data_IF_166544735156
#
_entry.id   IF_166544735156
#
_cell.length_a   1.000
_cell.length_b   1.000
_cell.length_c   1.000
_cell.angle_alpha   90.00
_cell.angle_beta   90.00
_cell.angle_gamma   90.00
#
_symmetry.space_group_name_H-M   'P 1'
#
loop_
_entity.id
_entity.type
_entity.pdbx_description
1 polymer ?
#
# COMPACT_ATOMS: atom_id res chain seq x y z
N UNK A 1 -1.74 -5.20 -6.02
CA UNK A 1 -1.00 -4.52 -7.26
C UNK A 1 0.36 -4.42 -7.45
N UNK A 2 1.07 -4.32 -6.26
CA UNK A 2 2.62 -4.13 -6.55
C UNK A 2 2.81 -5.73 -6.89
N UNK A 3 2.89 -6.58 -6.85
CA UNK A 3 3.38 -8.14 -7.65
C UNK A 3 2.79 -7.70 -8.97
N UNK A 4 1.33 -7.61 -9.37
CA UNK A 4 1.16 -7.38 -10.82
C UNK A 4 1.99 -6.06 -11.75
N UNK A 5 2.00 -4.78 -11.29
CA UNK A 5 2.70 -4.29 -12.00
C UNK A 5 4.45 -4.39 -11.60
N UNK A 6 4.74 -5.16 -11.18
CA UNK A 6 5.97 -5.60 -10.95
C UNK A 6 6.19 -6.80 -12.03
N UNK A 7 5.03 -7.30 -12.48
CA UNK A 7 5.14 -8.72 -13.52
C UNK A 7 5.56 -8.02 -14.74
N UNK A 8 4.39 -7.21 -14.80
CA UNK A 8 4.53 -6.40 -16.32
C UNK A 8 5.55 -5.21 -15.99
N UNK A 9 6.54 -4.53 -15.38
CA UNK A 9 7.16 -3.89 -15.53
C UNK A 9 8.77 -4.51 -15.56
N UNK A 10 9.23 -5.65 -14.94
CA UNK A 10 10.33 -6.01 -14.61
C UNK A 10 10.21 -7.73 -15.00
N UNK A 11 9.13 -8.26 -15.06
CA UNK A 11 9.21 -9.56 -14.90
C UNK A 11 7.29 -10.17 -15.52
N UNK A 12 7.77 -10.13 -17.11
CA UNK A 12 6.22 -10.84 -16.89
C UNK A 12 6.02 -12.15 -17.27
N UNK A 13 7.41 -12.79 -17.52
CA UNK A 13 7.17 -14.28 -17.66
C UNK A 13 6.71 -14.91 -16.06
N UNK A 14 6.49 -14.24 -15.20
CA UNK A 14 6.07 -14.27 -13.61
C UNK A 14 4.47 -14.87 -13.77
N UNK A 15 4.07 -14.88 -14.99
CA UNK A 15 2.23 -15.23 -15.05
C UNK A 15 2.28 -16.18 -15.54
N UNK A 16 3.36 -17.02 -15.73
CA UNK A 16 3.36 -18.46 -16.11
C UNK A 16 3.59 -19.67 -14.73
N UNK A 17 4.21 -18.72 -13.53
CA UNK A 17 4.50 -19.37 -12.48
C UNK A 17 3.08 -19.95 -11.54
N UNK A 18 2.66 -20.71 -11.45
CA UNK A 18 1.67 -21.42 -10.52
C UNK A 18 1.45 -20.95 -9.41
N UNK A 19 2.68 -20.83 -8.71
CA UNK A 19 3.12 -20.18 -7.43
C UNK A 19 2.77 -18.69 -7.42
N UNK A 20 2.83 -18.00 -8.13
CA UNK A 20 2.05 -16.29 -8.70
C UNK A 20 0.71 -16.38 -8.61
N UNK A 21 0.45 -17.29 -9.51
CA UNK A 21 -1.06 -17.66 -9.32
C UNK A 21 -1.70 -17.57 -7.92
N UNK A 22 -1.43 -18.73 -7.24
CA UNK A 22 -1.85 -18.68 -5.66
C UNK A 22 -1.90 -17.57 -4.84
N UNK A 23 -0.56 -17.26 -5.27
CA UNK A 23 0.34 -15.94 -4.26
C UNK A 23 -1.40 -14.75 -4.44
N UNK A 24 -1.30 -14.35 -6.02
CA UNK A 24 -2.74 -13.26 -6.22
C UNK A 24 -3.93 -14.09 -5.46
N UNK A 25 -4.07 -15.50 -6.05
CA UNK A 25 -5.45 -15.53 -5.36
C UNK A 25 -5.87 -15.03 -4.37
N UNK A 26 -5.03 -16.13 -3.35
CA UNK A 26 -4.84 -16.40 -1.68
C UNK A 26 -4.44 -14.50 -1.18
N UNK A 27 -3.97 -13.53 -1.82
CA UNK A 27 -3.85 -11.94 -1.79
C UNK A 27 -5.11 -11.49 -2.04
N UNK A 28 -5.46 -11.59 -2.91
CA UNK A 28 -7.49 -11.37 -3.09
C UNK A 28 -8.02 -12.11 -1.83
N UNK A 29 -8.12 -13.10 -1.77
CA UNK A 29 -9.03 -13.62 -0.55
C UNK A 29 -9.05 -12.79 0.26
N UNK A 30 -7.97 -12.72 0.91
CA UNK A 30 -7.28 -11.74 2.03
C UNK A 30 -8.03 -10.40 2.14
N UNK A 31 -7.78 -10.08 0.74
CA UNK A 31 -8.66 -8.33 0.39
C UNK A 31 -9.62 -8.05 1.00
N UNK A 32 -10.45 -9.14 -0.10
CA UNK A 32 -11.98 -8.68 -0.16
C UNK A 32 -12.73 -8.93 1.20
N UNK A 33 -12.16 -10.58 1.75
CA UNK A 33 -12.67 -10.49 3.46
C UNK A 33 -12.41 -9.61 4.56
N UNK A 34 -11.06 -8.97 4.44
CA UNK A 34 -10.86 -7.83 4.99
C UNK A 34 -11.81 -6.70 4.89
N UNK A 35 -11.40 -6.73 3.40
CA UNK A 35 -12.08 -5.62 3.27
C UNK A 35 -13.93 -5.45 3.71
N UNK A 36 -14.59 -6.21 3.49
CA UNK A 36 -16.16 -6.91 3.84
C UNK A 36 -15.99 -6.72 4.68
N UNK A 37 -14.77 -6.68 6.70
CA UNK A 37 -15.18 -6.84 7.66
C UNK A 37 -15.19 -5.16 8.03
N UNK A 38 -14.25 -4.55 7.16
CA UNK A 38 -13.65 -3.50 7.56
C UNK A 38 -15.18 -2.62 7.48
N UNK A 39 -15.79 -2.35 6.00
CA UNK A 39 -16.62 -2.13 5.57
C UNK A 39 -18.38 -2.30 6.69
N UNK A 40 -18.67 -3.57 7.23
CA UNK A 40 -19.08 -4.31 8.09
C UNK A 40 -18.83 -3.44 9.24
N UNK A 41 -17.89 -3.27 9.62
CA UNK A 41 -17.52 -2.47 10.94
C UNK A 41 -17.58 -0.93 10.96
N UNK A 42 -17.46 -0.40 9.73
CA UNK A 42 -18.08 1.21 9.40
C UNK A 42 -19.10 1.18 9.84
N UNK A 43 -20.38 0.58 9.25
CA UNK A 43 -21.85 0.70 9.05
C UNK A 43 -22.24 -0.26 10.39
N UNK A 44 -21.66 -0.96 11.68
CA UNK A 44 -21.83 -1.06 12.78
C UNK A 44 -21.70 -0.07 13.58
N UNK A 45 -20.78 0.92 13.67
CA UNK A 45 -20.50 2.28 14.29
C UNK A 45 -21.38 3.45 13.73
N UNK A 46 -22.31 3.45 12.60
CA UNK A 46 -22.95 4.32 12.35
C UNK A 46 -24.62 4.01 12.19
N UNK A 47 -24.61 2.28 12.23
CA UNK A 47 -26.19 2.00 12.60
C UNK A 47 -26.58 1.93 14.31
N UNK A 48 -27.58 1.99 14.59
CA UNK A 48 -27.91 1.60 15.66
C UNK A 48 -28.69 0.56 15.89
N UNK A 49 -28.53 -0.54 14.85
CA UNK A 49 -28.67 -1.77 14.71
C UNK A 49 -27.91 -2.91 15.26
N UNK A 50 -28.34 -3.94 15.55
CA UNK A 50 -26.86 -4.88 16.24
C UNK A 50 -26.04 -5.29 15.30
N UNK A 51 -25.04 -6.00 15.36
CA UNK A 51 -23.93 -6.44 14.47
C UNK A 51 -24.05 -7.21 13.49
N UNK A 52 -25.16 -8.17 13.23
CA UNK A 52 -25.87 -8.98 12.51
C UNK A 52 -26.07 -8.50 11.01
N UNK A 53 -27.05 -7.29 11.48
CA UNK A 53 -27.61 -6.00 10.25
C UNK A 53 -25.98 -5.80 9.45
N UNK A 54 -25.01 -4.87 10.37
CA UNK A 54 -23.84 -4.60 9.62
C UNK A 54 -22.96 -5.64 8.54
N UNK A 55 -23.33 -6.51 8.91
CA UNK A 55 -23.11 -7.89 7.93
C UNK A 55 -23.71 -7.94 6.26
N UNK A 56 -24.84 -7.45 6.65
CA UNK A 56 -25.58 -7.31 5.53
C UNK A 56 -25.17 -6.29 4.15
N UNK A 57 -24.68 -6.51 3.25
CA UNK A 57 -24.43 -5.48 1.80
C UNK A 57 -25.43 -4.13 1.79
N UNK A 58 -26.72 -4.54 1.96
CA UNK A 58 -27.68 -3.62 1.67
C UNK A 58 -27.63 -2.49 3.07
N UNK A 59 -27.16 -3.08 4.23
CA UNK A 59 -26.98 -2.19 5.43
C UNK A 59 -25.86 -1.19 4.96
N UNK A 60 -24.99 -1.65 4.03
CA UNK A 60 -23.84 -0.54 3.85
C UNK A 60 -24.23 1.00 3.52
N UNK A 61 -25.12 0.87 2.36
CA UNK A 61 -25.71 1.98 1.39
C UNK A 61 -26.41 2.79 2.47
N UNK A 62 -27.09 2.44 3.17
CA UNK A 62 -28.00 3.10 3.95
C UNK A 62 -27.20 3.80 5.47
N UNK A 63 -25.98 3.48 5.78
CA UNK A 63 -25.41 3.83 6.73
C UNK A 63 -23.59 4.15 6.69
N UNK A 64 -23.58 4.92 5.51
CA UNK A 64 -22.17 5.00 4.78
C UNK A 64 -21.07 5.91 5.90
N UNK A 65 -22.00 6.70 7.12
CA UNK A 65 -21.35 7.54 7.94
C UNK A 65 -20.53 8.37 6.46
N UNK A 66 -20.75 9.00 5.71
CA UNK A 66 -20.65 10.48 4.74
C UNK A 66 -19.47 9.88 4.06
N UNK A 67 -18.53 10.44 3.47
CA UNK A 67 -17.71 10.59 2.78
C UNK A 67 -16.49 9.20 2.67
N UNK A 68 -16.40 9.06 4.08
CA UNK A 68 -15.87 8.02 4.51
C UNK A 68 -15.94 6.90 4.48
N UNK A 69 -17.26 6.22 4.19
CA UNK A 69 -17.95 5.40 3.46
C UNK A 69 -17.66 4.66 2.54
N UNK A 70 -18.28 5.92 1.82
CA UNK A 70 -18.38 5.94 0.21
C UNK A 70 -17.11 5.50 -0.34
N UNK A 71 -15.75 5.73 0.38
CA UNK A 71 -14.51 5.38 -0.03
C UNK A 71 -14.38 3.99 0.44
N UNK A 72 -14.82 3.78 1.32
CA UNK A 72 -14.42 2.37 1.77
C UNK A 72 -15.67 1.54 0.57
N UNK A 73 -17.26 1.25 0.42
CA UNK A 73 -17.60 0.87 -0.44
C UNK A 73 -17.11 0.66 -1.68
N UNK A 74 -17.03 1.82 -2.48
CA UNK A 74 -16.04 2.20 -3.47
C UNK A 74 -14.83 1.30 -3.48
N UNK A 75 -14.01 1.41 -2.50
CA UNK A 75 -12.58 0.30 -2.47
C UNK A 75 -13.02 -1.61 -2.63
N UNK A 76 -14.42 -1.28 -1.77
CA UNK A 76 -14.44 -3.04 -1.45
C UNK A 76 -15.31 -3.22 -2.96
N UNK A 77 -15.95 -2.59 -3.83
CA UNK A 77 -16.06 -2.72 -5.20
C UNK A 77 -15.15 -2.92 -6.29
N UNK A 78 -13.89 -2.39 -5.90
CA UNK A 78 -12.41 -1.85 -7.00
C UNK A 78 -11.74 -3.54 -6.58
N UNK A 79 -11.80 -4.02 -5.30
CA UNK A 79 -10.98 -4.69 -4.98
C UNK A 79 -12.08 -6.34 -5.51
N UNK A 80 -13.34 -6.10 -5.11
CA UNK A 80 -14.38 -7.57 -5.67
C UNK A 80 -13.71 -7.06 -7.49
N UNK A 81 -13.72 -6.00 -8.70
CA UNK A 81 -13.16 -6.19 -9.41
C UNK A 81 -12.24 -6.38 -10.12
N UNK A 82 -11.13 -6.38 -9.14
CA UNK A 82 -9.88 -7.37 -9.43
C UNK A 82 -9.69 -8.40 -8.89
N UNK A 83 -10.71 -9.37 -8.63
CA UNK A 83 -10.99 -10.56 -8.82
C UNK A 83 -10.27 -11.10 -10.37
N UNK A 84 -11.03 -10.37 -11.27
CA UNK A 84 -11.00 -10.70 -12.90
C UNK A 84 -9.39 -10.57 -13.21
N UNK A 85 -8.64 -9.70 -12.45
CA UNK A 85 -6.98 -9.81 -12.16
C UNK A 85 -6.19 -10.95 -11.57
N UNK A 86 -6.70 -11.33 -10.78
CA UNK A 86 -6.25 -11.58 -9.42
C UNK A 86 -6.11 -13.09 -9.57
N UNK A 87 -7.55 -13.79 -10.93
CA UNK A 87 -7.75 -14.85 -11.22
C UNK A 87 -6.71 -14.96 -12.51
N UNK A 88 -6.67 -14.09 -13.19
CA UNK A 88 -5.85 -14.30 -14.45
C UNK A 88 -5.18 -13.37 -14.54
N UNK A 89 -3.69 -13.47 -13.96
CA UNK A 89 -2.71 -12.00 -14.20
C UNK A 89 -2.07 -11.95 -15.43
N UNK A 90 -2.22 -13.04 -16.72
CA UNK A 90 -1.90 -12.60 -17.68
C UNK A 90 -2.39 -11.51 -18.48
N UNK A 91 -3.87 -10.89 -17.88
CA UNK A 91 -4.37 -9.72 -18.20
C UNK A 91 -3.80 -8.79 -17.83
N UNK A 92 -2.61 -8.57 -17.08
CA UNK A 92 -1.75 -7.20 -16.72
C UNK A 92 -0.67 -7.31 -18.12
N UNK A 93 -0.77 -8.39 -18.50
CA UNK A 93 0.44 -8.64 -19.33
C UNK A 93 -0.01 -8.70 -21.01
N UNK A 94 -0.96 -9.06 -21.34
CA UNK A 94 -1.57 -9.09 -23.00
C UNK A 94 -2.09 -7.49 -22.71
N UNK A 95 -1.73 -6.99 -24.36
CA UNK A 95 -1.86 -5.78 -24.72
C UNK A 95 -3.16 -5.55 -24.57
N UNK A 96 -4.17 -6.31 -24.95
CA UNK A 96 -5.81 -6.12 -25.00
C UNK A 96 -6.20 -6.13 -24.15
N UNK A 97 -5.82 -6.46 -23.10
CA UNK A 97 -6.80 -6.28 -21.25
C UNK A 97 -5.69 -5.51 -20.65
N UNK A 98 -4.27 -5.41 -20.88
CA UNK A 98 -3.74 -4.53 -19.64
C UNK A 98 -4.26 -3.35 -19.34
N UNK A 99 -5.24 -2.41 -20.37
CA UNK A 99 -5.23 -1.03 -19.97
C UNK A 99 -6.30 -1.10 -19.00
N UNK A 100 -7.63 -1.89 -19.08
CA UNK A 100 -8.63 -2.21 -17.51
C UNK A 100 -7.90 -2.91 -16.58
N UNK A 101 -7.05 -3.80 -17.01
CA UNK A 101 -6.54 -4.23 -15.57
C UNK A 101 -5.57 -3.46 -14.58
N UNK A 102 -4.76 -2.53 -15.67
CA UNK A 102 -4.08 -1.61 -15.04
C UNK A 102 -4.92 -0.91 -14.49
N UNK A 103 -5.61 0.00 -14.95
CA UNK A 103 -6.92 0.90 -14.55
C UNK A 103 -7.60 0.48 -13.05
N UNK A 104 -8.25 -0.45 -13.26
CA UNK A 104 -9.09 -1.66 -12.08
C UNK A 104 -8.00 -1.42 -10.36
N UNK A 105 -6.56 -1.92 -11.04
CA UNK A 105 -5.59 -2.23 -9.87
C UNK A 105 -4.75 -1.11 -9.35
N UNK A 106 -4.65 0.19 -10.00
CA UNK A 106 -4.44 1.15 -10.04
C UNK A 106 -5.62 2.48 -9.36
N UNK A 107 -6.16 2.44 -9.64
CA UNK A 107 -8.03 3.14 -8.65
C UNK A 107 -7.48 2.40 -7.44
N UNK A 108 -7.99 1.00 -6.95
CA UNK A 108 -8.23 0.25 -5.92
C UNK A 108 -7.10 1.00 -5.03
N UNK A 109 -5.94 0.46 -5.20
CA UNK A 109 -4.49 1.30 -4.64
C UNK A 109 -5.04 3.00 -4.32
N UNK A 110 -5.47 3.58 -5.34
CA UNK A 110 -5.71 5.19 -5.50
C UNK A 110 -6.62 5.36 -4.24
N UNK A 111 -7.49 4.60 -3.59
CA UNK A 111 -8.89 4.63 -2.70
C UNK A 111 -7.82 4.75 -1.15
N UNK A 112 -6.73 4.37 -1.15
CA UNK A 112 -6.38 4.44 0.01
C UNK A 112 -5.41 5.72 0.06
N UNK A 113 -5.34 6.47 -0.90
CA UNK A 113 -4.68 7.92 -0.99
C UNK A 113 -5.75 8.64 0.11
N UNK A 114 -7.04 8.67 -0.68
CA UNK A 114 -8.24 9.37 -0.35
C UNK A 114 -8.78 9.28 0.84
N UNK A 115 -8.01 7.94 1.66
CA UNK A 115 -8.25 8.02 3.16
C UNK A 115 -7.89 8.52 4.04
N UNK A 116 -6.40 9.50 4.01
CA UNK A 116 -6.32 10.29 4.38
C UNK A 116 -6.48 11.76 4.13
N UNK A 117 -7.54 12.16 3.19
CA UNK A 117 -7.82 12.99 2.80
C UNK A 117 -9.21 13.94 3.50
N UNK A 118 -8.82 14.34 4.82
CA UNK A 118 -9.91 14.68 5.58
C UNK A 118 -10.80 15.78 5.21
N UNK A 119 -11.13 16.55 5.80
CA UNK A 119 -12.28 18.37 5.58
C UNK A 119 -11.57 18.71 4.89
N UNK A 120 -10.29 19.11 4.77
CA UNK A 120 -9.55 20.02 3.95
C UNK A 120 -9.03 18.98 2.86
N UNK A 121 -9.89 19.28 1.64
CA UNK A 121 -9.73 18.24 0.32
C UNK A 121 -8.49 19.87 -0.17
N UNK A 122 -7.55 19.70 -0.03
CA UNK A 122 -6.38 19.98 -0.69
C UNK A 122 -6.17 19.01 -2.29
N UNK A 123 -6.21 20.01 -3.12
CA UNK A 123 -5.82 18.82 -4.85
C UNK A 123 -4.23 18.02 -4.13
N UNK A 124 -3.34 19.32 -3.37
CA UNK A 124 -2.16 18.93 -3.09
C UNK A 124 -2.19 17.26 -2.18
N UNK A 125 -2.52 17.46 -1.00
CA UNK A 125 -3.03 16.55 -0.06
C UNK A 125 -3.83 15.34 -1.02
N UNK A 126 -4.70 15.33 -2.31
CA UNK A 126 -4.90 14.04 -2.81
C UNK A 126 -3.96 13.37 -3.40
N UNK A 127 -3.21 14.25 -4.54
CA UNK A 127 -2.06 14.21 -4.81
C UNK A 127 -0.80 13.18 -4.44
N UNK A 128 -0.61 13.84 -3.44
CA UNK A 128 0.65 13.39 -2.25
C UNK A 128 -0.09 11.73 -1.94
N UNK A 129 -1.15 11.91 -1.57
CA UNK A 129 -1.89 10.55 -0.71
C UNK A 129 -1.65 9.59 -1.59
N UNK A 130 -2.44 9.66 -2.89
CA UNK A 130 -2.37 8.68 -4.14
C UNK A 130 -0.97 8.23 -4.18
N UNK A 131 -0.05 9.48 -4.64
CA UNK A 131 1.49 9.01 -4.80
C UNK A 131 2.15 7.90 -3.76
N UNK A 132 1.79 8.67 -2.49
CA UNK A 132 2.28 7.56 -1.09
C UNK A 132 1.88 6.13 -1.59
N UNK A 133 0.46 5.90 -1.86
CA UNK A 133 -0.36 4.94 -1.55
C UNK A 133 0.31 3.79 -2.84
N UNK A 134 0.28 4.08 -4.20
CA UNK A 134 0.74 3.51 -5.16
C UNK A 134 2.15 3.18 -4.76
N UNK A 135 3.18 4.58 -4.72
CA UNK A 135 4.53 4.17 -4.48
C UNK A 135 4.69 2.40 -3.37
N UNK A 136 4.02 2.98 -2.13
CA UNK A 136 4.03 1.76 -0.88
C UNK A 136 3.55 0.83 -1.53
N UNK A 137 2.13 0.97 -2.33
CA UNK A 137 1.66 -0.63 -3.01
C UNK A 137 2.71 -1.32 -3.99
N UNK A 138 3.41 -0.83 -4.39
CA UNK A 138 4.22 -1.05 -5.51
C UNK A 138 5.67 -1.82 -4.73
N UNK A 139 6.82 -0.97 -4.21
CA UNK A 139 7.20 -1.42 -3.32
C UNK A 139 7.33 -2.65 -2.49
N UNK A 140 5.86 -2.74 -1.46
CA UNK A 140 6.01 -3.31 -0.46
C UNK A 140 5.32 -4.97 -1.03
N UNK A 141 4.75 -4.68 -2.13
CA UNK A 141 3.48 -5.72 -2.86
C UNK A 141 4.80 -6.80 -3.75
N UNK A 142 5.24 -5.68 -4.59
CA UNK A 142 6.57 -6.50 -5.26
C UNK A 142 7.49 -7.44 -4.52
N UNK A 143 7.77 -6.57 -3.28
CA UNK A 143 8.79 -7.29 -2.45
C UNK A 143 8.04 -8.66 -1.98
N UNK A 144 7.34 -8.70 -1.61
CA UNK A 144 6.30 -9.36 -1.09
C UNK A 144 6.57 -10.22 -1.91
N UNK A 145 6.20 -10.16 -3.27
CA UNK A 145 6.11 -11.15 -4.21
C UNK A 145 7.24 -11.70 -4.67
N UNK A 146 8.57 -11.27 -4.64
CA UNK A 146 9.63 -11.93 -4.93
C UNK A 146 10.11 -12.49 -3.74
N UNK A 147 9.96 -12.36 -2.49
CA UNK A 147 10.51 -13.13 -1.32
C UNK A 147 9.47 -14.35 -1.08
N UNK A 148 8.16 -14.54 -1.51
CA UNK A 148 6.83 -15.51 -1.62
C UNK A 148 6.82 -16.69 -2.94
N UNK A 149 8.12 -16.39 -4.25
CA UNK A 149 8.29 -16.68 -5.39
C UNK A 149 9.69 -17.12 -5.76
N UNK A 150 9.84 -15.59 -5.79
CA UNK A 150 11.11 -15.80 -6.76
C UNK A 150 12.37 -16.73 -5.69
N UNK A 151 12.61 -16.03 -4.78
CA UNK A 151 13.33 -16.67 -3.95
C UNK A 151 12.94 -17.89 -3.64
N UNK A 152 12.11 -18.76 -3.63
CA UNK A 152 11.73 -20.06 -3.07
C UNK A 152 11.86 -21.07 -4.00
N UNK A 153 12.31 -20.38 -5.02
CA UNK A 153 13.04 -21.23 -6.63
C UNK A 153 13.97 -20.92 -6.98
N UNK A 154 14.85 -21.25 -6.18
CA UNK A 154 16.50 -20.70 -7.05
C UNK A 154 16.81 -22.21 -7.87
N UNK A 155 17.51 -21.04 -8.78
CA UNK A 155 17.76 -21.95 -9.82
C UNK A 155 17.93 -21.58 -11.64
N UNK A 156 16.30 -20.38 -11.94
CA UNK A 156 15.34 -20.46 -13.16
C UNK A 156 16.67 -18.81 -13.92
N UNK A 157 17.06 -18.73 -14.80
CA UNK A 157 17.75 -17.24 -15.10
C UNK A 157 16.94 -15.99 -14.87
N UNK A 158 15.14 -16.63 -15.10
CA UNK A 158 14.13 -15.57 -15.11
C UNK A 158 13.83 -14.82 -14.03
N UNK A 159 14.74 -15.62 -12.67
CA UNK A 159 14.47 -14.96 -11.04
C UNK A 159 15.90 -14.04 -10.89
N UNK A 160 16.49 -13.80 -11.79
CA UNK A 160 17.76 -13.08 -11.80
C UNK A 160 17.53 -11.81 -12.58
N UNK A 161 16.75 -11.44 -13.47
CA UNK A 161 15.80 -10.89 -14.04
C UNK A 161 14.79 -9.78 -13.09
N UNK A 162 14.18 -10.61 -12.73
CA UNK A 162 12.79 -10.29 -11.59
C UNK A 162 13.67 -9.26 -10.46
N UNK A 163 14.34 -9.90 -9.57
CA UNK A 163 15.25 -9.06 -8.83
C UNK A 163 16.46 -7.69 -9.31
N UNK A 164 16.76 -8.06 -10.72
CA UNK A 164 17.26 -6.95 -11.26
C UNK A 164 16.17 -5.81 -11.25
N UNK A 165 15.46 -6.01 -11.94
CA UNK A 165 14.13 -5.06 -12.21
C UNK A 165 13.93 -4.60 -10.92
N UNK A 166 12.88 -5.44 -9.91
CA UNK A 166 13.07 -4.86 -8.94
C UNK A 166 13.97 -3.60 -8.13
N UNK A 167 14.46 -4.25 -8.04
CA UNK A 167 16.02 -2.89 -7.37
C UNK A 167 15.93 -2.00 -8.09
N UNK A 168 15.58 -1.88 -9.47
CA UNK A 168 15.67 -0.57 -10.62
C UNK A 168 14.35 0.18 -10.17
N UNK A 169 13.66 -0.05 -9.87
CA UNK A 169 12.20 0.18 -9.44
C UNK A 169 11.86 0.62 -8.24
N UNK A 170 12.49 -0.66 -6.89
CA UNK A 170 12.23 0.17 -5.67
C UNK A 170 13.29 1.69 -5.22
N UNK A 171 14.22 2.08 -5.65
CA UNK A 171 14.73 3.26 -5.61
C UNK A 171 14.10 4.02 -5.64
N UNK A 172 14.01 4.44 -6.88
CA UNK A 172 12.48 5.59 -7.23
C UNK A 172 11.65 5.95 -6.49
N UNK A 173 10.87 4.37 -6.25
CA UNK A 173 9.41 4.40 -5.32
C UNK A 173 10.00 4.35 -4.18
N UNK A 174 10.61 4.28 -3.39
CA UNK A 174 11.16 4.28 -1.49
C UNK A 174 11.18 6.23 -1.67
N UNK A 175 12.11 6.84 -2.94
CA UNK A 175 12.22 7.96 -2.60
C UNK A 175 10.79 8.93 -2.90
N UNK A 176 9.68 8.40 -3.83
CA UNK A 176 8.87 8.91 -3.92
C UNK A 176 7.93 8.91 -2.80
N UNK A 177 8.04 7.58 -2.33
CA UNK A 177 7.19 7.45 -1.04
C UNK A 177 7.37 8.25 0.36
N UNK A 178 8.67 8.36 0.59
CA UNK A 178 9.10 9.09 1.47
C UNK A 178 8.48 10.66 1.57
N UNK A 179 8.84 11.23 0.56
CA UNK A 179 8.71 12.88 0.40
C UNK A 179 7.32 12.86 0.09
N UNK A 180 6.48 11.90 -0.49
CA UNK A 180 5.16 12.07 -0.07
C UNK A 180 4.36 12.27 1.15
N UNK A 181 4.59 11.28 1.84
CA UNK A 181 4.90 10.36 3.29
C UNK A 181 4.98 11.66 4.17
N UNK A 182 6.26 12.50 3.72
CA UNK A 182 6.69 13.46 4.63
C UNK A 182 6.00 14.88 4.57
N UNK A 183 5.81 14.89 3.02
CA UNK A 183 4.79 16.03 2.32
C UNK A 183 3.53 16.47 3.22
N UNK A 184 2.77 14.75 3.39
CA UNK A 184 1.65 14.95 3.80
C UNK A 184 1.29 15.33 5.76
N UNK A 185 2.88 14.52 6.22
CA UNK A 185 2.55 14.81 7.29
C UNK A 185 3.18 16.32 8.10
N UNK A 186 3.85 16.99 7.17
CA UNK A 186 4.42 18.12 7.38
C UNK A 186 2.78 19.25 7.03
N UNK A 187 1.86 18.78 5.83
CA UNK A 187 0.77 19.50 5.98
C UNK A 187 -0.53 19.33 7.31
N UNK A 188 -0.39 17.85 7.78
CA UNK A 188 -1.66 17.47 9.06
C UNK A 188 -0.64 18.15 10.44
N UNK A 189 0.51 18.33 10.70
CA UNK A 189 0.63 18.51 11.98
C UNK A 189 1.39 19.95 11.57
N UNK A 190 2.03 20.32 10.52
CA UNK A 190 2.60 21.62 10.81
C UNK A 190 4.06 21.66 11.86
N UNK A 191 4.21 22.98 12.56
CA UNK A 191 5.06 22.74 13.87
C UNK A 191 4.86 22.15 15.06
N UNK A 192 3.66 21.53 14.61
CA UNK A 192 3.23 20.61 16.05
C UNK A 192 3.57 19.38 15.92
N UNK A 193 4.75 18.84 14.51
CA UNK A 193 5.34 17.61 15.11
C UNK A 193 5.93 17.01 15.85
N UNK A 194 6.66 17.57 16.96
CA UNK A 194 7.53 17.08 18.03
C UNK A 194 6.88 16.94 19.27
N UNK A 195 5.55 18.02 19.43
CA UNK A 195 4.89 18.06 20.38
C UNK A 195 3.40 17.27 20.81
N UNK A 196 2.81 16.86 19.35
CA UNK A 196 1.57 16.33 19.42
C UNK A 196 1.78 14.63 19.66
N UNK A 197 0.95 14.40 19.88
CA UNK A 197 1.18 12.24 19.86
C UNK A 197 0.64 11.87 18.63
N UNK A 198 0.15 12.38 17.87
CA UNK A 198 0.24 12.24 16.14
C UNK A 198 1.77 12.55 15.40
N UNK A 199 2.24 13.62 15.98
CA UNK A 199 3.80 14.02 14.92
C UNK A 199 5.17 12.58 16.14
N UNK A 200 4.99 12.49 17.27
CA UNK A 200 5.81 11.89 17.75
C UNK A 200 5.64 10.31 17.36
N UNK A 201 4.27 9.77 16.94
CA UNK A 201 4.52 8.34 15.73
C UNK A 201 4.77 9.01 14.62
N UNK A 202 4.48 9.83 13.92
CA UNK A 202 5.36 10.57 13.06
C UNK A 202 6.58 10.20 12.48
N UNK A 203 7.29 10.75 13.73
CA UNK A 203 8.85 10.73 14.17
C UNK A 203 9.49 8.88 13.89
N UNK A 204 8.53 7.96 14.92
CA UNK A 204 8.67 6.69 14.90
C UNK A 204 8.66 6.01 13.09
N UNK A 205 7.68 6.20 12.49
CA UNK A 205 7.27 6.13 11.08
C UNK A 205 8.50 6.50 10.31
N UNK A 206 9.00 8.27 10.33
CA UNK A 206 10.52 8.56 9.95
C UNK A 206 11.27 7.83 10.17
N UNK A 207 11.72 7.26 11.54
CA UNK A 207 13.00 6.06 12.30
C UNK A 207 13.25 5.04 11.11
N UNK A 208 11.85 4.19 11.47
CA UNK A 208 11.96 2.98 11.23
C UNK A 208 12.12 3.23 9.00
N UNK A 209 11.23 4.13 8.39
CA UNK A 209 11.65 4.37 7.39
C UNK A 209 13.37 4.60 6.63
N UNK A 210 13.69 5.06 7.37
CA UNK A 210 15.33 5.50 7.28
C UNK A 210 15.94 4.24 7.57
N UNK A 211 15.53 3.63 8.28
CA UNK A 211 16.30 2.09 8.83
C UNK A 211 16.13 0.97 7.35
N UNK A 212 14.70 1.48 6.96
CA UNK A 212 14.17 0.45 5.60
C UNK A 212 15.09 0.98 4.56
N UNK A 213 15.31 2.36 4.11
CA UNK A 213 15.82 2.89 3.19
C UNK A 213 17.54 2.84 2.87
N UNK A 214 17.90 2.59 4.49
CA UNK A 214 19.45 1.93 4.49
C UNK A 214 19.68 0.49 4.23
N UNK A 215 18.73 -0.36 4.39
CA UNK A 215 18.45 -1.49 4.41
C UNK A 215 18.34 -1.98 2.95
N UNK A 216 17.58 -1.43 1.72
CA UNK A 216 17.37 -1.18 0.33
C UNK A 216 18.57 -0.45 0.00
N UNK A 217 19.53 0.33 0.28
CA UNK A 217 20.16 1.04 -0.25
C UNK A 217 21.76 -0.44 -0.06
N UNK A 218 21.76 -0.73 0.98
CA UNK A 218 22.51 -2.02 0.96
C UNK A 218 22.63 -3.24 0.15
N UNK A 219 21.38 -3.69 0.02
CA UNK A 219 20.44 -4.79 -0.78
C UNK A 219 20.75 -3.86 -2.41
N UNK A 220 20.29 -2.86 -2.62
CA UNK A 220 20.53 -2.29 -4.35
C UNK A 220 22.22 -2.36 -4.10
N UNK A 221 23.45 -2.51 -3.32
CA UNK A 221 24.34 -2.50 -3.51
C UNK A 221 25.06 -3.54 -3.81
N UNK A 222 24.47 -4.67 -3.14
CA UNK A 222 24.97 -5.92 -3.25
C UNK A 222 24.40 -7.16 -4.22
N UNK A 223 23.20 -6.15 -4.58
CA UNK A 223 22.77 -7.06 -6.03
C UNK A 223 23.30 -6.43 -7.51
N UNK A 224 23.56 -5.50 -7.42
CA UNK A 224 24.48 -4.46 -8.85
C UNK A 224 25.77 -4.80 -8.45
N UNK A 225 26.33 -5.20 -7.52
CA UNK A 225 27.53 -5.51 -7.33
C UNK A 225 27.85 -7.05 -7.96
N UNK A 226 26.89 -7.62 -7.50
CA UNK A 226 27.56 -9.51 -7.70
C UNK A 226 25.93 -9.82 -8.85
N UNK A 227 25.30 -9.58 -9.00
CA UNK A 227 24.13 -10.30 -9.80
C UNK A 227 24.53 -9.67 -11.08
N UNK A 228 25.27 -8.40 -11.64
CA UNK A 228 25.87 -8.45 -12.93
C UNK A 228 26.92 -9.38 -13.49
N UNK A 229 27.30 -9.89 -13.34
CA UNK A 229 28.68 -11.17 -13.52
C UNK A 229 27.70 -12.68 -13.60
N UNK A 230 26.31 -12.64 -13.03
CA UNK A 230 25.65 -14.06 -12.49
C UNK A 230 24.65 -14.74 -13.45
N UNK A 231 24.70 -15.70 -13.91
CA UNK A 231 23.48 -16.18 -14.54
C UNK A 231 22.55 -16.85 -14.15
N UNK A 232 23.12 -17.46 -12.84
CA UNK A 232 21.78 -18.28 -12.18
C UNK A 232 22.33 -17.84 -10.59
N UNK A 233 21.38 -17.97 -9.43
CA UNK A 233 20.65 -17.62 -8.32
C UNK A 233 21.42 -18.66 -7.49
N UNK A 234 22.77 -18.63 -6.90
CA UNK A 234 22.45 -19.98 -6.20
C UNK A 234 21.94 -19.88 -4.71
N UNK A 235 21.81 -20.99 -4.44
CA UNK A 235 20.84 -20.56 -3.30
C UNK A 235 21.29 -20.23 -1.71
N UNK A 236 22.47 -20.33 -1.89
CA UNK A 236 23.11 -19.51 -0.43
C UNK A 236 22.78 -17.75 -0.99
N UNK A 237 22.76 -17.09 -2.07
CA UNK A 237 22.37 -16.13 -2.41
C UNK A 237 20.93 -16.03 -2.00
N UNK A 238 20.40 -16.74 -2.56
CA UNK A 238 19.18 -16.43 -2.51
C UNK A 238 18.47 -16.38 -1.22
N UNK A 239 18.84 -17.37 0.22
CA UNK A 239 18.56 -17.28 1.21
C UNK A 239 19.03 -15.82 2.16
N UNK A 240 20.46 -15.47 1.80
CA UNK A 240 21.11 -14.29 2.19
C UNK A 240 19.59 -13.08 1.37
N UNK A 241 19.38 -12.75 0.66
CA UNK A 241 18.51 -12.10 -0.12
C UNK A 241 17.62 -12.11 0.37
N UNK A 242 16.69 -13.02 0.34
CA UNK A 242 15.40 -13.63 1.64
C UNK A 242 15.40 -13.00 2.73
N UNK A 243 16.54 -13.20 3.92
CA UNK A 243 16.31 -13.06 4.90
C UNK A 243 16.47 -11.55 4.94
N UNK A 244 17.48 -10.59 4.46
CA UNK A 244 17.79 -8.89 3.89
C UNK A 244 16.09 -7.85 3.59
N UNK A 245 15.40 -9.30 2.66
CA UNK A 245 14.28 -8.27 1.82
C UNK A 245 12.43 -8.67 3.38
N UNK A 246 12.68 -9.64 3.64
CA UNK A 246 12.36 -10.31 4.57
C UNK A 246 11.72 -9.80 5.85
N UNK A 247 13.10 -8.99 6.65
CA UNK A 247 13.63 -7.98 7.24
C UNK A 247 12.81 -6.06 7.06
N UNK A 248 13.04 -5.92 5.57
CA UNK A 248 12.47 -5.15 5.23
C UNK A 248 11.56 -5.18 5.36
N UNK A 249 10.26 -6.24 4.70
CA UNK A 249 9.16 -6.25 4.94
C UNK A 249 8.52 -6.21 6.15
N UNK A 250 8.96 -6.65 7.06
CA UNK A 250 8.54 -6.82 8.58
C UNK A 250 8.98 -5.49 8.85
N UNK A 251 9.69 -4.52 9.04
CA UNK A 251 9.96 -3.24 9.29
C UNK A 251 8.76 -2.34 8.44
N UNK A 252 8.46 -2.52 7.04
CA UNK A 252 7.16 -2.13 6.18
C UNK A 252 6.05 -2.49 7.01
N UNK A 253 5.70 -3.79 7.55
CA UNK A 253 4.33 -3.80 8.06
C UNK A 253 4.06 -3.07 9.44
N UNK A 254 5.88 -3.04 10.38
CA UNK A 254 5.42 -2.08 11.34
C UNK A 254 5.14 -0.84 10.79
N UNK A 255 6.30 -0.19 10.28
CA UNK A 255 5.60 1.05 9.44
C UNK A 255 3.85 0.89 8.86
N UNK A 256 3.42 0.38 8.15
CA UNK A 256 2.07 0.66 8.00
C UNK A 256 1.24 0.32 9.26
N UNK A 257 1.28 -0.63 10.24
CA UNK A 257 0.84 -0.50 11.56
C UNK A 257 0.90 0.88 12.55
N UNK A 258 2.03 1.50 12.55
CA UNK A 258 2.00 3.13 13.11
C UNK A 258 1.25 3.66 12.12
N UNK A 259 1.61 3.78 10.88
CA UNK A 259 0.44 4.92 10.16
C UNK A 259 -1.09 4.74 10.21
N UNK A 260 -1.45 3.58 10.84
CA UNK A 260 -2.88 3.08 10.62
C UNK A 260 -3.48 3.59 11.94
N UNK A 261 -2.74 3.41 12.74
CA UNK A 261 -2.75 3.95 14.15
C UNK A 261 -2.71 5.61 14.33
N UNK A 262 -1.98 6.25 13.69
CA UNK A 262 -1.85 7.47 13.41
C UNK A 262 -3.68 8.35 12.63
N UNK A 263 -4.38 7.17 11.79
CA UNK A 263 -5.39 7.61 11.35
C UNK A 263 -6.32 7.98 12.12
N UNK A 264 -7.17 7.58 13.28
CA UNK A 264 -7.77 8.08 14.16
C UNK A 264 -7.73 9.17 14.82
N UNK A 265 -6.01 9.88 14.86
CA UNK A 265 -5.70 10.25 15.80
C UNK A 265 -6.70 11.95 14.97
N UNK A 266 -6.29 12.90 15.64
CA UNK A 266 -6.83 14.62 15.12
C UNK A 266 -5.68 14.69 14.93
N UNK A 267 -5.04 15.29 13.88
CA UNK A 267 -4.13 16.31 13.91
C UNK A 267 -4.19 17.85 14.65
N UNK A 268 -3.02 18.18 14.87
CA UNK A 268 -3.12 19.50 15.57
C UNK A 268 -3.66 20.63 14.38
N UNK A 269 -3.66 20.82 13.12
CA UNK A 269 -4.35 21.67 12.45
C UNK A 269 -6.18 21.47 12.17
N UNK A 270 -6.25 20.30 12.38
CA UNK A 270 -7.97 19.90 12.53
C UNK A 270 -8.67 20.52 13.58
N UNK A 271 -7.93 20.02 14.89
CA UNK A 271 -8.32 20.83 15.88
C UNK A 271 -8.14 22.24 16.08
N UNK A 272 -7.37 23.17 15.54
CA UNK A 272 -7.61 24.26 15.43
C UNK A 272 -8.44 25.25 14.53
N UNK A 273 -8.65 24.32 13.09
CA UNK A 273 -10.11 24.78 12.53
C UNK A 273 -10.93 24.52 13.11
N UNK A 274 -11.58 23.42 14.16
CA UNK A 274 -13.18 23.12 14.55
C UNK A 274 -13.15 24.27 15.74
N UNK A 275 -11.59 24.67 16.28
CA UNK A 275 -12.04 25.71 17.24
C UNK A 275 -12.27 27.30 16.52
N UNK A 276 -11.89 27.41 15.49
CA UNK A 276 -12.30 28.63 14.41
C UNK A 276 -13.40 29.16 14.20
N UNK A 277 -14.28 27.53 13.34
CA UNK A 277 -16.11 27.39 13.38
C UNK A 277 -16.69 27.42 14.85
N UNK A 278 -16.24 27.26 15.93
CA UNK A 278 -16.50 27.10 16.76
C UNK A 278 -17.12 28.25 17.21
N UNK A 279 -15.98 29.27 17.69
CA UNK A 279 -15.98 30.46 17.59
C UNK A 279 -16.59 31.90 16.65
N UNK A 280 -16.21 31.34 15.65
CA UNK A 280 -17.34 32.05 14.81
C UNK A 280 -18.87 31.97 14.61
N UNK A 281 -19.27 30.82 15.13
CA UNK A 281 -21.09 30.50 15.62
C UNK A 281 -21.33 31.29 17.08
N UNK A 282 -20.76 31.56 17.80
CA UNK A 282 -20.53 32.09 19.17
C UNK A 282 -21.10 33.74 18.82
N UNK A 283 -20.41 34.36 18.20
CA UNK A 283 -20.51 35.41 17.57
C UNK A 283 -21.52 35.92 16.70
N UNK A 284 -22.86 34.94 15.84
CA UNK A 284 -23.59 35.50 15.58
C UNK A 284 -24.87 35.59 15.91
#
# INVERSE_FOLDING_TARGET
FGGLILMLLAWPEGVEYPICLRFFKISWLLSIATMYLIVSMNTFRHSNDGFASALSPFSWFSHTGGGGGAILILRFVLIAAAFWVAFDPEKIVDPATQVPALTIVTLMMATYGLTRVGQNVSILNFVFGVGHALSIGLWLGGMILLVRTVLTAPGESDLVQAVIGFTKLSGPLMIVAVITGFLQMVMLDGLAIFTSGHGRLGVLVILFSALMISLALMLKNFVVLKFARIENLSGKMAWRLRRVMSAEIVIGIVVLALTSWMIPMKPPQANAADVKTSVAYEFR
#
